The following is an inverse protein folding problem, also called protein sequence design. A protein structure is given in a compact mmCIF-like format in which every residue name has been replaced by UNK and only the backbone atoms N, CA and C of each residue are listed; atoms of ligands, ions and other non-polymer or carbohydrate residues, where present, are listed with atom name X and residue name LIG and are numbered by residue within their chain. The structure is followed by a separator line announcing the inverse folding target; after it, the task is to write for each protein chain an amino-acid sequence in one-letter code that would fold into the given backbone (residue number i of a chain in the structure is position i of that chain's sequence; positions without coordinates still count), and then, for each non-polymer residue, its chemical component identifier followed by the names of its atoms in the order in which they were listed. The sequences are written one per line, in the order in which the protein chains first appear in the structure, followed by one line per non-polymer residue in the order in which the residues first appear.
data_IF_642372832050
#
_entry.id   IF_642372832050
#
_cell.length_a   1.000
_cell.length_b   1.000
_cell.length_c   1.000
_cell.angle_alpha   90.00
_cell.angle_beta   90.00
_cell.angle_gamma   90.00
#
_symmetry.space_group_name_H-M   'P 1'
#
loop_
_entity.id
_entity.type
_entity.pdbx_description
1 polymer ?
#
# COMPACT_ATOMS: atom_id res chain seq x y z
N UNK A 1 -13.61 53.78 24.50
CA UNK A 1 -12.40 52.63 23.52
C UNK A 1 -12.43 51.22 24.14
N UNK A 2 -13.33 50.55 24.06
CA UNK A 2 -13.40 49.42 24.52
C UNK A 2 -12.00 48.28 23.99
N UNK A 3 -11.32 48.05 24.67
CA UNK A 3 -10.17 47.00 24.52
C UNK A 3 -10.58 45.52 24.54
N UNK A 4 -10.87 45.08 23.54
CA UNK A 4 -11.00 43.57 23.21
C UNK A 4 -9.84 42.46 23.88
N UNK A 5 -9.76 42.27 24.71
CA UNK A 5 -8.63 41.23 25.13
C UNK A 5 -9.15 39.88 24.72
N UNK A 6 -8.05 39.42 23.85
CA UNK A 6 -7.94 38.53 23.06
C UNK A 6 -7.50 37.22 23.86
N UNK A 7 -8.75 36.20 23.96
CA UNK A 7 -8.49 35.28 24.97
C UNK A 7 -7.00 34.18 24.39
N UNK A 8 -6.17 33.91 25.28
CA UNK A 8 -4.98 33.37 25.26
C UNK A 8 -5.11 31.72 24.71
N UNK A 9 -4.56 31.58 24.02
CA UNK A 9 -4.33 30.24 23.20
C UNK A 9 -4.36 29.47 24.20
N UNK A 10 -4.90 28.35 24.56
CA UNK A 10 -4.67 27.42 25.29
C UNK A 10 -3.74 26.31 24.97
N UNK A 11 -2.46 26.41 24.81
CA UNK A 11 -1.30 25.32 24.75
C UNK A 11 -2.21 23.69 25.07
N UNK A 12 -2.28 23.19 24.04
CA UNK A 12 -2.57 21.23 23.86
C UNK A 12 -2.06 20.80 25.16
N UNK A 13 -2.72 20.10 25.48
CA UNK A 13 -2.41 19.45 26.46
C UNK A 13 -1.85 17.92 26.16
N UNK A 14 -0.34 17.99 26.97
CA UNK A 14 0.88 16.91 25.75
C UNK A 14 -0.14 15.63 25.67
N UNK A 15 0.25 15.09 24.32
CA UNK A 15 -0.07 13.78 23.82
C UNK A 15 0.36 12.70 24.86
N UNK A 16 -1.05 11.98 25.32
CA UNK A 16 -1.10 10.37 26.08
C UNK A 16 -0.01 9.58 25.57
N UNK A 17 1.16 9.60 25.28
CA UNK A 17 1.90 8.20 24.85
C UNK A 17 1.09 6.73 25.72
N UNK A 18 0.47 6.26 24.89
CA UNK A 18 0.07 4.77 25.64
C UNK A 18 0.51 3.73 24.57
N UNK A 19 2.06 3.22 24.96
CA UNK A 19 2.75 2.55 24.01
C UNK A 19 1.60 1.45 24.08
N UNK A 20 1.38 0.84 22.95
CA UNK A 20 0.73 -0.76 23.00
C UNK A 20 2.23 -1.65 21.92
N UNK A 21 2.89 -2.16 22.58
CA UNK A 21 3.75 -3.44 22.12
C UNK A 21 3.09 -4.19 21.43
N UNK A 22 3.58 -4.42 20.27
CA UNK A 22 3.33 -5.37 19.37
C UNK A 22 4.96 -5.68 18.74
N UNK A 23 5.44 -6.52 18.28
CA UNK A 23 6.85 -6.66 18.19
C UNK A 23 7.43 -6.36 16.91
N UNK A 24 6.54 -5.21 15.70
CA UNK A 24 6.93 -4.60 14.73
C UNK A 24 6.40 -3.32 14.57
N UNK A 25 5.30 -3.15 15.47
CA UNK A 25 4.68 -1.33 15.40
C UNK A 25 4.59 -1.02 16.62
N UNK A 26 5.14 0.42 16.65
CA UNK A 26 5.07 1.17 17.47
C UNK A 26 3.87 1.90 17.40
N UNK A 27 2.85 2.46 18.45
CA UNK A 27 1.89 2.85 17.92
C UNK A 27 1.78 4.58 19.43
N UNK A 28 1.30 5.38 18.72
CA UNK A 28 1.19 6.73 19.24
C UNK A 28 -0.07 7.48 19.42
N UNK A 29 -1.24 7.87 20.34
CA UNK A 29 -2.24 8.70 20.43
C UNK A 29 -1.95 9.84 20.62
N UNK A 30 -2.93 10.71 20.03
CA UNK A 30 -3.10 12.31 20.33
C UNK A 30 -1.68 12.97 19.92
N UNK A 31 -1.54 12.44 18.37
CA UNK A 31 -0.29 13.04 17.79
C UNK A 31 -0.80 14.56 16.45
N UNK A 32 -0.99 15.09 16.94
CA UNK A 32 -1.40 16.28 15.75
C UNK A 32 -0.79 16.32 14.54
N UNK A 33 -1.48 16.46 13.53
CA UNK A 33 -1.12 16.13 11.84
C UNK A 33 0.37 17.24 11.81
N UNK A 34 0.42 18.35 12.59
CA UNK A 34 1.41 18.62 12.55
C UNK A 34 2.82 17.88 13.02
N UNK A 35 2.62 17.36 14.12
CA UNK A 35 3.72 16.81 14.23
C UNK A 35 4.09 15.22 13.66
N UNK A 36 2.73 14.99 13.39
CA UNK A 36 3.09 13.91 12.22
C UNK A 36 3.84 14.25 11.22
N UNK A 37 3.21 15.43 10.44
CA UNK A 37 4.11 15.79 9.27
C UNK A 37 5.69 16.48 9.45
N UNK A 38 5.75 17.38 10.48
CA UNK A 38 7.01 17.42 11.19
C UNK A 38 8.47 16.16 11.45
N UNK A 39 7.26 15.12 11.73
CA UNK A 39 8.35 13.70 12.04
C UNK A 39 8.78 13.17 10.42
N UNK A 40 7.75 13.16 9.54
CA UNK A 40 7.95 12.42 8.68
C UNK A 40 8.80 13.08 7.28
N UNK A 41 8.64 14.77 7.53
CA UNK A 41 9.73 15.26 6.64
C UNK A 41 10.90 15.32 7.74
N UNK A 42 11.33 15.25 8.87
CA UNK A 42 12.24 14.76 9.68
C UNK A 42 13.08 13.31 9.27
N UNK A 43 12.49 12.91 8.57
CA UNK A 43 13.09 11.28 8.49
C UNK A 43 13.12 11.32 7.10
N UNK A 44 12.53 11.86 6.23
CA UNK A 44 12.90 11.94 5.05
C UNK A 44 14.30 12.78 4.68
N UNK A 45 14.60 13.97 5.29
CA UNK A 45 15.55 14.93 5.30
C UNK A 45 16.33 14.27 6.11
N UNK A 46 16.35 13.06 6.52
CA UNK A 46 17.49 12.06 7.37
C UNK A 46 17.89 11.05 6.52
N UNK A 47 17.46 10.35 5.68
CA UNK A 47 17.37 9.41 4.78
C UNK A 47 16.67 8.12 5.20
N UNK A 48 15.52 8.72 6.59
CA UNK A 48 14.93 7.35 7.10
C UNK A 48 13.87 6.51 6.64
N UNK A 49 13.82 6.32 5.17
CA UNK A 49 12.74 5.63 4.73
C UNK A 49 12.61 4.30 4.62
N UNK A 50 13.24 3.87 5.54
CA UNK A 50 13.17 2.36 6.00
C UNK A 50 12.04 2.33 7.33
N UNK A 51 11.85 3.29 7.59
CA UNK A 51 10.74 3.82 9.08
C UNK A 51 9.72 4.19 8.17
N UNK A 52 8.38 3.41 8.34
CA UNK A 52 6.93 3.43 7.97
C UNK A 52 6.39 4.32 8.60
N UNK A 53 5.17 5.17 8.21
CA UNK A 53 4.53 5.97 9.30
C UNK A 53 2.94 5.75 8.42
N UNK A 54 1.94 5.13 9.30
CA UNK A 54 0.87 5.20 9.08
C UNK A 54 0.21 6.45 10.09
N UNK A 55 -0.68 6.65 9.94
CA UNK A 55 -1.51 8.17 10.20
C UNK A 55 -2.66 8.10 10.22
N UNK A 56 -3.84 8.33 11.30
CA UNK A 56 -5.13 8.57 10.73
C UNK A 56 -5.69 9.22 12.17
N UNK A 57 -6.20 10.53 11.90
CA UNK A 57 -6.90 11.60 12.90
C UNK A 57 -6.41 11.34 14.16
N UNK A 58 -5.34 11.57 14.83
CA UNK A 58 -4.82 11.92 16.17
C UNK A 58 -3.93 10.20 16.05
N UNK A 59 -4.20 9.42 15.43
CA UNK A 59 -3.24 8.29 15.90
C UNK A 59 -2.10 7.76 14.86
N UNK A 60 -0.81 7.55 15.39
CA UNK A 60 0.53 7.04 14.45
C UNK A 60 0.81 6.28 14.79
N UNK A 61 1.06 5.00 13.58
CA UNK A 61 1.76 3.57 13.97
C UNK A 61 3.30 4.33 13.45
N UNK A 62 4.35 3.63 14.03
CA UNK A 62 5.54 3.39 13.17
C UNK A 62 5.56 2.12 13.30
N UNK A 63 6.59 1.40 11.82
CA UNK A 63 7.08 0.48 11.78
C UNK A 63 8.21 0.47 10.76
N UNK A 64 9.19 -0.41 11.34
CA UNK A 64 10.26 -1.01 10.50
C UNK A 64 9.98 -2.19 10.03
N UNK A 65 9.94 -2.93 9.06
CA UNK A 65 9.61 -3.95 8.28
C UNK A 65 10.77 -4.73 8.72
N UNK A 66 10.49 -6.01 8.62
CA UNK A 66 11.32 -7.06 8.63
C UNK A 66 11.24 -8.04 8.00
N UNK A 67 12.19 -9.26 7.78
CA UNK A 67 12.38 -9.94 6.98
C UNK A 67 11.10 -10.88 6.20
N UNK A 68 10.00 -11.19 7.44
CA UNK A 68 8.61 -11.61 7.39
C UNK A 68 8.23 -10.80 6.23
N UNK A 69 8.13 -9.74 6.35
CA UNK A 69 7.02 -8.30 5.21
C UNK A 69 7.90 -8.90 3.82
N UNK A 70 8.98 -9.16 3.87
CA UNK A 70 9.89 -8.77 2.61
C UNK A 70 9.67 -9.78 1.62
N UNK A 71 9.70 -11.31 2.16
CA UNK A 71 9.26 -12.69 1.63
C UNK A 71 8.12 -12.30 0.58
N UNK A 72 6.89 -12.45 1.12
CA UNK A 72 5.75 -12.50 0.11
C UNK A 72 5.66 -11.25 -0.55
N UNK A 73 5.77 -10.08 0.36
CA UNK A 73 5.69 -8.58 -0.98
C UNK A 73 6.45 -8.57 -1.81
N UNK A 74 7.70 -9.34 -2.22
CA UNK A 74 8.53 -9.55 -3.32
C UNK A 74 7.73 -11.13 -4.09
N UNK A 75 7.64 -11.85 -3.40
CA UNK A 75 6.48 -12.77 -4.14
C UNK A 75 5.61 -12.16 -4.96
N UNK A 76 4.40 -11.74 -4.55
CA UNK A 76 3.64 -10.72 -4.89
C UNK A 76 4.13 -9.51 -6.45
N UNK A 77 4.84 -8.59 -5.80
CA UNK A 77 5.25 -7.79 -6.90
C UNK A 77 6.34 -8.51 -8.06
N UNK A 78 6.62 -9.69 -7.94
CA UNK A 78 6.99 -10.32 -9.27
C UNK A 78 5.95 -11.03 -9.81
N UNK A 79 4.80 -11.75 -9.25
CA UNK A 79 3.25 -12.00 -9.39
C UNK A 79 2.74 -11.07 -10.96
N UNK A 80 2.59 -9.66 -10.18
CA UNK A 80 2.36 -8.70 -10.94
C UNK A 80 3.49 -8.34 -12.49
N UNK A 81 4.66 -8.24 -11.66
CA UNK A 81 5.86 -8.11 -13.14
C UNK A 81 5.18 -9.19 -14.20
N UNK A 82 4.74 -10.64 -13.98
CA UNK A 82 4.54 -12.06 -15.33
C UNK A 82 3.01 -11.61 -15.15
N UNK A 83 2.13 -10.68 -14.71
CA UNK A 83 0.64 -10.30 -14.76
C UNK A 83 0.72 -9.92 -15.67
N UNK A 84 1.27 -8.66 -15.64
CA UNK A 84 1.82 -7.13 -16.56
C UNK A 84 2.33 -7.47 -18.04
N UNK A 85 2.98 -8.16 -17.92
CA UNK A 85 4.14 -9.05 -19.38
C UNK A 85 2.97 -9.73 -19.82
N UNK A 86 2.42 -11.11 -19.44
CA UNK A 86 1.51 -11.73 -19.68
C UNK A 86 0.33 -10.96 -20.33
N UNK A 87 -0.32 -9.79 -20.01
CA UNK A 87 -1.70 -9.38 -20.67
C UNK A 87 -0.72 -7.80 -21.32
N UNK A 88 -0.11 -7.93 -21.56
CA UNK A 88 0.35 -6.79 -22.15
C UNK A 88 0.09 -5.33 -21.37
N UNK A 89 0.19 -5.22 -20.14
CA UNK A 89 -0.37 -4.07 -19.47
C UNK A 89 0.60 -3.22 -18.84
N UNK A 90 0.80 -1.73 -19.66
CA UNK A 90 2.13 -0.88 -19.16
C UNK A 90 2.15 -1.03 -17.50
N UNK A 91 3.12 -0.89 -16.55
CA UNK A 91 3.09 -0.55 -15.46
C UNK A 91 4.20 0.32 -14.75
N UNK A 92 3.86 1.01 -13.44
CA UNK A 92 4.94 1.86 -13.09
C UNK A 92 5.19 1.14 -11.62
N UNK A 93 5.77 1.06 -10.96
CA UNK A 93 6.02 0.77 -9.28
C UNK A 93 5.95 1.88 -8.71
N UNK A 94 5.98 1.99 -7.57
CA UNK A 94 6.07 3.01 -6.39
C UNK A 94 5.71 2.66 -4.80
N UNK A 95 6.67 1.06 -4.64
CA UNK A 95 6.51 1.27 -3.44
C UNK A 95 7.18 2.36 -2.32
N UNK A 96 6.75 1.98 -1.36
CA UNK A 96 7.39 2.69 -0.04
C UNK A 96 7.02 4.67 -0.29
N UNK A 97 5.67 5.00 -1.21
CA UNK A 97 5.18 6.37 -1.77
C UNK A 97 4.39 6.70 -0.32
N UNK A 98 4.94 8.04 0.45
CA UNK A 98 3.80 8.47 1.10
C UNK A 98 2.78 9.29 0.17
N UNK A 99 1.41 8.74 1.15
CA UNK A 99 0.12 9.09 0.78
C UNK A 99 -0.52 10.37 1.80
N UNK A 100 -0.12 11.61 1.64
CA UNK A 100 -0.59 12.34 2.69
C UNK A 100 -2.09 13.15 2.52
N UNK A 101 -3.04 13.86 2.91
CA UNK A 101 -4.68 14.15 3.25
C UNK A 101 -4.92 14.79 4.37
N UNK A 102 -3.79 16.28 4.80
CA UNK A 102 -4.05 17.05 5.33
C UNK A 102 -5.41 17.48 5.41
N UNK A 103 -6.62 18.00 4.47
CA UNK A 103 -7.36 18.01 4.74
C UNK A 103 -8.55 17.04 5.54
N UNK A 104 -8.28 16.01 5.68
CA UNK A 104 -8.83 14.36 6.36
C UNK A 104 -7.80 13.81 7.46
N UNK A 105 -7.02 14.89 7.70
CA UNK A 105 -6.11 13.80 8.76
C UNK A 105 -5.65 12.26 8.47
N UNK A 106 -4.88 12.10 7.18
CA UNK A 106 -4.30 10.93 6.91
C UNK A 106 -3.29 10.73 6.12
N UNK A 107 -2.61 9.87 6.33
CA UNK A 107 -1.15 10.01 6.04
C UNK A 107 -0.72 7.97 5.65
N UNK A 108 -0.35 7.58 4.79
CA UNK A 108 -0.08 6.03 5.01
C UNK A 108 1.00 6.15 3.64
N UNK A 109 1.76 4.71 3.84
CA UNK A 109 2.86 4.08 2.70
C UNK A 109 2.38 2.63 2.87
N UNK A 110 2.23 2.14 1.43
CA UNK A 110 1.51 1.18 1.11
C UNK A 110 3.16 -0.02 0.71
N UNK A 111 2.69 -1.20 1.26
CA UNK A 111 4.41 -1.99 0.95
C UNK A 111 4.64 -1.77 -0.63
N UNK A 112 3.42 -2.59 -1.43
CA UNK A 112 3.91 -2.01 -2.51
C UNK A 112 2.46 -0.90 -3.36
N UNK A 113 3.02 -0.59 -4.49
CA UNK A 113 2.14 -0.03 -5.19
C UNK A 113 2.17 0.10 -6.68
N UNK A 114 1.11 0.58 -7.41
CA UNK A 114 1.09 0.02 -9.01
C UNK A 114 -0.09 0.83 -9.55
N UNK A 115 0.82 1.75 -10.98
CA UNK A 115 -0.29 2.27 -11.87
C UNK A 115 -0.11 1.31 -13.17
N UNK A 116 -1.07 0.73 -13.34
CA UNK A 116 -1.52 0.22 -14.10
C UNK A 116 -2.06 0.52 -15.31
N UNK A 117 -2.68 1.54 -15.51
CA UNK A 117 -3.91 2.17 -16.54
C UNK A 117 -3.49 3.21 -16.82
N UNK A 118 -3.16 3.61 -18.26
CA UNK A 118 -2.72 4.35 -19.32
C UNK A 118 -2.64 5.90 -18.97
N UNK A 119 -3.74 6.16 -18.67
CA UNK A 119 -4.79 7.12 -18.15
C UNK A 119 -3.44 7.89 -17.00
N UNK A 120 -3.28 6.87 -15.82
CA UNK A 120 -2.61 6.89 -14.67
C UNK A 120 -1.03 7.27 -15.24
N UNK A 121 -0.63 6.76 -15.85
CA UNK A 121 0.80 6.72 -16.25
C UNK A 121 1.14 7.85 -17.02
N UNK A 122 0.09 9.01 -17.60
CA UNK A 122 0.81 10.17 -18.79
C UNK A 122 1.35 11.00 -17.92
N UNK A 123 0.74 11.47 -16.64
CA UNK A 123 1.42 12.23 -15.52
C UNK A 123 2.92 11.92 -15.16
N UNK A 124 3.27 10.53 -15.33
CA UNK A 124 4.63 10.58 -14.64
C UNK A 124 5.35 11.30 -15.04
N UNK A 125 5.64 11.42 -16.27
CA UNK A 125 6.65 12.79 -17.26
C UNK A 125 6.41 13.79 -16.72
N UNK A 126 5.64 14.27 -15.95
CA UNK A 126 5.63 15.22 -15.19
C UNK A 126 5.23 15.39 -13.62
N UNK A 127 5.29 14.35 -12.87
CA UNK A 127 5.45 14.08 -11.76
C UNK A 127 7.04 14.50 -11.39
N UNK A 128 7.09 15.27 -10.03
CA UNK A 128 8.62 15.64 -9.23
C UNK A 128 9.40 13.79 -9.08
N UNK A 129 10.06 13.76 -9.62
CA UNK A 129 10.94 12.60 -9.99
C UNK A 129 11.50 12.55 -8.05
N UNK A 130 11.43 13.65 -7.46
CA UNK A 130 11.91 13.81 -5.92
C UNK A 130 10.68 13.87 -4.82
N UNK A 131 9.82 14.08 -5.18
CA UNK A 131 8.62 14.29 -4.06
C UNK A 131 8.85 12.97 -3.28
N UNK A 132 9.13 12.79 -2.01
CA UNK A 132 8.37 11.72 -1.50
C UNK A 132 7.13 11.59 -0.84
N UNK A 133 6.55 12.83 -1.55
CA UNK A 133 4.76 12.70 -1.49
C UNK A 133 4.22 12.63 -3.08
N UNK A 134 3.16 11.80 -2.57
CA UNK A 134 1.90 11.42 -3.79
C UNK A 134 0.66 12.45 -3.84
N UNK A 135 0.61 13.42 -2.59
CA UNK A 135 -0.15 14.33 -2.30
C UNK A 135 -1.50 14.61 -3.52
N UNK A 136 -0.37 15.02 -4.82
CA UNK A 136 -0.72 15.83 -5.76
C UNK A 136 -1.48 14.44 -7.21
N UNK A 137 -0.97 13.43 -6.64
CA UNK A 137 -0.66 12.58 -8.03
C UNK A 137 -1.65 11.63 -8.50
N UNK A 138 -2.36 11.02 -8.63
CA UNK A 138 -3.45 9.75 -9.36
C UNK A 138 -3.05 8.74 -8.41
N UNK A 139 -3.95 8.48 -7.99
CA UNK A 139 -4.28 7.09 -7.09
C UNK A 139 -3.66 5.82 -7.38
N UNK A 140 -2.99 5.07 -6.84
CA UNK A 140 -2.44 3.38 -7.80
C UNK A 140 -3.74 2.66 -8.00
N UNK A 141 -3.86 1.97 -9.19
CA UNK A 141 -4.49 1.21 -9.73
C UNK A 141 -5.04 -0.39 -8.53
N UNK A 142 -3.58 -0.90 -8.00
CA UNK A 142 -3.55 -1.93 -7.22
C UNK A 142 -2.73 -1.17 -5.80
N UNK A 143 -2.45 -1.82 -4.78
CA UNK A 143 -1.55 -1.35 -3.67
C UNK A 143 -1.67 -2.87 -3.11
N UNK A 144 -0.10 -3.89 -2.71
CA UNK A 144 -0.06 -5.16 -1.88
C UNK A 144 0.10 -4.34 -0.13
N UNK A 145 -0.54 -4.97 0.43
CA UNK A 145 -0.05 -5.27 1.87
C UNK A 145 -0.29 -6.24 2.64
N UNK A 146 1.09 -6.37 3.12
CA UNK A 146 1.36 -7.78 3.66
C UNK A 146 0.87 -7.20 5.41
N UNK A 147 -0.29 -8.10 5.58
CA UNK A 147 -0.74 -7.67 6.92
C UNK A 147 -0.04 -8.98 8.02
N UNK A 148 1.01 -8.12 8.91
CA UNK A 148 1.35 -8.78 10.04
C UNK A 148 -0.01 -7.98 10.83
N UNK A 149 0.32 -8.93 11.81
CA UNK A 149 -0.99 -8.80 12.77
C UNK A 149 -1.10 -7.95 14.16
N UNK A 150 -0.47 -6.73 13.45
CA UNK A 150 0.20 -5.83 15.04
C UNK A 150 0.23 -4.66 14.75
N UNK A 151 -0.60 -4.19 13.52
CA UNK A 151 -0.78 -2.22 13.36
C UNK A 151 -2.29 -2.04 14.10
N UNK A 152 -1.93 -0.76 14.56
CA UNK A 152 -3.21 -0.76 15.53
C UNK A 152 -4.23 0.55 14.67
N UNK A 153 -3.86 0.65 13.15
CA UNK A 153 -4.71 1.12 12.54
C UNK A 153 -5.21 0.37 11.57
N UNK A 154 -6.58 0.08 11.01
CA UNK A 154 -6.70 -0.19 10.37
C UNK A 154 -6.41 0.26 8.75
N UNK A 155 -5.62 -0.15 7.83
CA UNK A 155 -5.44 0.68 6.58
C UNK A 155 -6.25 0.71 5.26
N UNK A 156 -7.11 -0.19 5.35
CA UNK A 156 -8.27 -0.02 4.48
C UNK A 156 -8.83 1.08 4.35
N UNK A 157 -9.32 1.50 5.52
CA UNK A 157 -10.21 2.79 5.19
C UNK A 157 -8.78 4.11 4.35
N UNK A 158 -7.98 3.68 4.74
CA UNK A 158 -6.86 4.75 4.01
C UNK A 158 -6.85 4.76 3.09
N UNK A 159 -6.38 3.67 2.18
CA UNK A 159 -6.29 3.68 0.96
C UNK A 159 -7.94 3.28 0.30
N UNK A 160 -9.26 3.05 0.55
CA UNK A 160 -10.13 3.87 0.32
C UNK A 160 -10.28 5.16 0.14
N UNK A 161 -10.08 6.25 1.35
CA UNK A 161 -9.98 7.53 1.33
C UNK A 161 -9.19 8.09 0.05
N UNK A 162 -8.37 7.31 -0.75
CA UNK A 162 -7.59 7.52 -1.72
C UNK A 162 -8.00 6.45 -3.02
N UNK A 163 -8.86 6.13 -2.82
CA UNK A 163 -9.27 5.65 -4.14
C UNK A 163 -8.62 4.55 -5.12
N UNK A 164 -8.13 3.89 -4.46
CA UNK A 164 -7.44 2.87 -4.49
C UNK A 164 -8.55 1.52 -4.67
N UNK A 165 -7.98 1.03 -6.37
CA UNK A 165 -9.34 0.39 -6.83
C UNK A 165 -9.03 -0.91 -6.20
N UNK A 166 -8.34 -1.74 -6.08
CA UNK A 166 -7.42 -3.16 -5.56
C UNK A 166 -6.67 -2.85 -4.56
N UNK A 167 -6.68 -3.95 -3.54
CA UNK A 167 -5.81 -4.17 -3.07
C UNK A 167 -5.42 -6.13 -2.21
N UNK A 168 -4.52 -6.00 -2.92
CA UNK A 168 -4.12 -7.39 -2.39
C UNK A 168 -3.72 -7.52 -1.10
N UNK A 169 -4.28 -7.90 -0.44
CA UNK A 169 -3.66 -8.56 1.20
C UNK A 169 -3.57 -9.89 1.50
N UNK A 170 -2.16 -9.64 2.14
CA UNK A 170 -1.23 -11.11 2.10
C UNK A 170 -1.75 -10.84 3.59
N UNK A 171 -2.21 -12.08 4.11
CA UNK A 171 -1.96 -12.93 5.23
C UNK A 171 -1.01 -14.17 5.63
N UNK A 172 0.08 -13.44 6.14
CA UNK A 172 1.44 -14.30 6.49
C UNK A 172 1.36 -15.61 6.77
N UNK A 173 0.50 -15.67 8.21
CA UNK A 173 0.65 -16.88 9.06
C UNK A 173 -0.38 -17.83 8.22
N UNK A 174 -0.91 -17.53 7.31
CA UNK A 174 -2.04 -18.41 6.15
C UNK A 174 -1.39 -18.43 4.54
N UNK A 175 -0.20 -17.72 4.57
CA UNK A 175 0.01 -17.60 3.00
C UNK A 175 -0.62 -17.70 2.09
N UNK A 176 -1.86 -16.83 2.60
CA UNK A 176 -3.29 -16.40 2.11
C UNK A 176 -2.85 -15.31 1.35
N UNK A 177 -3.42 -14.99 0.37
CA UNK A 177 -3.65 -13.45 -1.21
C UNK A 177 -5.42 -13.51 -0.66
N UNK A 178 -6.06 -12.65 -0.44
CA UNK A 178 -7.03 -11.73 -0.49
C UNK A 178 -7.48 -10.89 -1.36
N UNK A 179 -8.01 -10.98 -2.75
CA UNK A 179 -7.93 -9.53 -3.79
C UNK A 179 -8.80 -8.75 -2.67
N UNK A 180 -9.15 -7.43 -2.55
CA UNK A 180 -10.13 -6.93 -2.22
C UNK A 180 -10.16 -5.80 -2.98
N UNK A 181 -11.66 -5.55 -3.64
CA UNK A 181 -11.94 -4.31 -4.34
C UNK A 181 -12.53 -3.08 -3.28
N UNK A 182 -12.35 -1.83 -3.93
CA UNK A 182 -13.46 -0.70 -3.62
C UNK A 182 -15.01 -0.47 -4.05
N UNK A 183 -15.79 -1.02 -3.17
CA UNK A 183 -16.98 -0.71 -3.53
C UNK A 183 -17.29 0.63 -2.60
N UNK A 184 -17.77 1.65 -3.22
CA UNK A 184 -17.96 3.12 -2.36
C UNK A 184 -17.05 3.52 -1.61
N UNK A 185 -16.89 3.46 -0.30
CA UNK A 185 -15.79 3.48 0.30
C UNK A 185 -14.85 2.65 1.08
N UNK A 186 -15.65 1.13 1.39
CA UNK A 186 -15.23 -0.12 1.51
C UNK A 186 -14.39 -0.86 0.96
N UNK A 187 -14.22 -2.09 1.17
CA UNK A 187 -13.59 -2.57 0.13
C UNK A 187 -14.61 -4.31 0.98
N UNK A 188 -14.54 -5.20 -0.52
CA UNK A 188 -14.94 -6.63 -0.57
C UNK A 188 -13.85 -7.76 -0.99
N UNK A 189 -14.06 -9.15 -0.61
CA UNK A 189 -13.57 -9.81 -1.52
C UNK A 189 -14.21 -10.04 -2.92
N UNK A 190 -13.03 -10.12 -3.67
CA UNK A 190 -13.64 -10.45 -5.34
C UNK A 190 -12.82 -10.90 -6.06
N UNK A 191 -12.83 -11.18 -7.45
CA UNK A 191 -11.69 -11.66 -8.49
C UNK A 191 -11.21 -10.06 -8.81
N UNK A 192 -9.70 -10.43 -9.54
CA UNK A 192 -9.60 -8.89 -9.94
C UNK A 192 -9.83 -8.15 -11.06
N UNK A 193 -10.12 -7.20 -10.52
CA UNK A 193 -10.59 -6.41 -12.08
C UNK A 193 -9.63 -5.50 -13.10
N UNK A 194 -8.17 -5.94 -12.25
CA UNK A 194 -6.98 -5.71 -13.39
C UNK A 194 -6.68 -6.28 -14.08
N UNK A 195 -6.73 -8.05 -13.98
CA UNK A 195 -6.36 -9.03 -14.30
C UNK A 195 -7.35 -10.06 -14.84
N UNK A 196 -8.11 -9.74 -15.74
CA UNK A 196 -9.45 -11.12 -15.73
C UNK A 196 -9.11 -12.03 -16.34
N UNK A 197 -10.25 -12.76 -15.00
CA UNK A 197 -9.87 -14.41 -14.94
C UNK A 197 -8.79 -14.32 -13.44
N UNK A 198 -8.34 -13.57 -13.05
CA UNK A 198 -7.04 -13.76 -11.78
C UNK A 198 -8.17 -13.81 -10.38
N UNK A 199 -8.01 -14.86 -9.89
CA UNK A 199 -8.18 -15.26 -8.55
C UNK A 199 -7.36 -15.19 -7.38
N UNK A 200 -7.77 -14.91 -5.46
CA UNK A 200 -6.82 -14.63 -4.90
C UNK A 200 -6.01 -16.15 -4.61
N UNK A 201 -6.75 -17.08 -5.20
CA UNK A 201 -6.23 -18.92 -4.88
C UNK A 201 -4.67 -18.79 -5.93
N UNK A 202 -5.06 -18.46 -7.33
CA UNK A 202 -3.51 -18.51 -8.00
C UNK A 202 -2.45 -17.74 -7.60
N UNK A 203 -2.89 -16.20 -6.81
CA UNK A 203 -1.54 -15.57 -6.09
C UNK A 203 -1.07 -16.62 -5.07
N UNK A 204 -2.14 -17.14 -3.92
CA UNK A 204 -1.86 -17.87 -2.89
C UNK A 204 -0.94 -19.15 -3.41
N UNK A 205 -1.01 -19.81 -4.43
CA UNK A 205 -0.31 -20.97 -5.18
C UNK A 205 0.58 -20.12 -5.28
N UNK A 206 0.60 -18.75 -5.95
CA UNK A 206 2.46 -17.93 -6.69
C UNK A 206 3.58 -17.93 -5.16
N UNK A 207 2.89 -17.86 -4.08
CA UNK A 207 3.05 -17.65 -2.52
C UNK A 207 4.19 -19.48 -1.79
N UNK A 208 3.20 -20.64 -2.05
CA UNK A 208 3.21 -21.60 -2.11
C UNK A 208 4.61 -22.37 -2.46
N UNK A 209 4.99 -22.28 -4.27
CA UNK A 209 6.09 -22.93 -4.61
C UNK A 209 7.07 -22.50 -4.04
N UNK A 210 8.21 -23.48 -3.93
CA UNK A 210 9.56 -23.97 -3.60
C UNK A 210 10.35 -22.54 -3.24
N UNK A 211 10.63 -22.04 -2.16
CA UNK A 211 10.78 -21.14 -1.52
C UNK A 211 12.46 -20.89 -1.73
N UNK A 212 13.17 -21.97 -2.54
CA UNK A 212 14.35 -21.88 -2.64
C UNK A 212 15.23 -21.35 -4.03
N UNK A 213 13.89 -21.68 -5.06
CA UNK A 213 14.04 -20.96 -5.95
C UNK A 213 13.53 -20.20 -6.33
N UNK A 214 13.14 -18.99 -6.95
CA UNK A 214 12.26 -18.27 -7.00
C UNK A 214 11.98 -18.06 -8.65
N UNK A 215 12.85 -18.70 -9.36
CA UNK A 215 13.32 -17.96 -11.09
C UNK A 215 12.23 -19.17 -11.46
N UNK A 216 12.58 -20.28 -10.57
CA UNK A 216 11.30 -21.63 -10.92
C UNK A 216 10.44 -21.43 -10.46
N UNK A 217 9.97 -20.83 -9.64
CA UNK A 217 8.51 -20.71 -8.72
C UNK A 217 7.99 -19.37 -9.94
N UNK A 218 9.09 -18.31 -10.04
CA UNK A 218 8.10 -17.55 -10.96
C UNK A 218 7.44 -18.12 -12.67
N UNK A 219 8.84 -18.71 -13.16
CA UNK A 219 8.33 -19.80 -14.34
C UNK A 219 6.92 -20.96 -14.13
N UNK A 220 6.51 -21.23 -13.18
CA UNK A 220 5.46 -22.25 -13.01
C UNK A 220 4.33 -21.23 -12.76
N UNK A 221 4.68 -19.88 -12.00
CA UNK A 221 3.10 -19.07 -12.00
C UNK A 221 2.68 -18.72 -13.52
N UNK A 222 4.06 -18.31 -13.90
CA UNK A 222 3.52 -17.82 -15.87
C UNK A 222 3.06 -18.99 -16.48
N UNK A 223 3.24 -20.06 -16.18
CA UNK A 223 2.76 -21.59 -16.80
C UNK A 223 1.20 -21.40 -16.22
N UNK A 224 1.12 -21.47 -15.18
CA UNK A 224 -0.38 -21.22 -15.10
C UNK A 224 -1.08 -19.69 -15.67
N UNK A 225 -0.14 -18.42 -15.87
CA UNK A 225 -0.98 -17.42 -15.87
C UNK A 225 -1.81 -17.70 -17.73
N UNK A 226 -0.98 -18.40 -17.81
CA UNK A 226 -0.85 -18.99 -19.94
C UNK A 226 -1.95 -19.81 -19.85
N UNK A 227 -1.80 -20.80 -18.63
CA UNK A 227 -3.26 -21.72 -19.37
C UNK A 227 -4.65 -21.58 -18.49
N UNK A 228 -4.79 -20.91 -17.66
CA UNK A 228 -5.36 -20.75 -16.79
C UNK A 228 -6.03 -19.41 -16.82
N UNK A 229 -5.55 -18.11 -17.39
CA UNK A 229 -6.07 -16.81 -17.58
C UNK A 229 -5.97 -16.34 -19.00
N UNK A 230 -5.15 -16.96 -19.91
CA UNK A 230 -5.54 -16.29 -21.35
C UNK A 230 -6.45 -17.39 -21.88
N UNK A 231 -7.32 -16.92 -22.54
CA UNK A 231 -7.96 -17.52 -23.73
C UNK A 231 -6.66 -18.24 -24.82
N UNK A 232 -6.99 -19.50 -25.35
CA UNK A 232 -6.23 -20.13 -25.93
C UNK A 232 -6.39 -18.79 -27.30
N UNK A 233 -5.37 -18.55 -27.97
CA UNK A 233 -5.16 -17.72 -28.76
C UNK A 233 -5.99 -18.00 -30.39
N UNK A 234 -7.13 -17.40 -31.07
CA UNK A 234 -7.71 -17.99 -32.10
C UNK A 234 -6.32 -18.70 -32.72
N UNK A 235 -6.71 -19.95 -33.38
CA UNK A 235 -5.78 -20.50 -34.26
C UNK A 235 -6.76 -20.02 -35.42
N UNK A 236 -5.43 -18.61 -36.32
CA UNK A 236 -5.98 -18.18 -37.69
C UNK A 236 -5.83 -19.33 -38.33
N UNK A 237 -7.29 -19.93 -38.82
CA UNK A 237 -7.19 -20.07 -40.27
C UNK A 237 -6.88 -19.46 -41.21
#
# INVERSE_FOLDING_TARGET
MSTLTKPAATKPAPAAITPRANAEVFSLDGVSWEAYSTLRDSLDANGRCNIRLTYDAGRLDLMAPGICHEWPKMALDRAVIVLTQEFGIPRRCLGSTTFRKEAEEKGFEPDQCYYLRKEKLAPFRKWPKRSADAAEGPSPDLTIEVDVTSSSIDRLPLHAAWGVGEVWRVDEHAERVTILLLEGRDYKPGDSGLFPGLKAELLSEALQFDADDEEARMGQFRGLVRTRLRPSAPQNQ
#
